data_IF_698920355642
#
_entry.id   IF_698920355642
#
_cell.length_a   1.000
_cell.length_b   1.000
_cell.length_c   1.000
_cell.angle_alpha   90.00
_cell.angle_beta   90.00
_cell.angle_gamma   90.00
#
_symmetry.space_group_name_H-M   'P 1'
#
loop_
_entity.id
_entity.type
_entity.pdbx_description
1 polymer ?
#
# COMPACT_ATOMS: atom_id res chain seq x y z
N UNK A 1 -31.86 -59.03 -48.42
CA UNK A 1 -31.82 -59.51 -46.78
C UNK A 1 -31.39 -58.54 -46.26
N UNK A 2 -31.57 -57.67 -46.03
CA UNK A 2 -32.10 -57.31 -43.88
C UNK A 2 -30.31 -56.90 -43.50
N UNK A 3 -29.99 -55.80 -43.26
CA UNK A 3 -30.51 -54.71 -42.44
C UNK A 3 -29.53 -54.35 -41.62
N UNK A 4 -29.41 -53.18 -41.71
CA UNK A 4 -29.47 -51.98 -40.40
C UNK A 4 -28.43 -50.96 -39.95
N UNK A 5 -28.94 -49.48 -40.40
CA UNK A 5 -28.57 -48.80 -39.92
C UNK A 5 -28.22 -48.51 -37.87
N UNK A 6 -27.37 -48.04 -37.42
CA UNK A 6 -27.84 -47.00 -36.74
C UNK A 6 -26.50 -45.42 -36.57
N UNK A 7 -27.12 -44.13 -37.14
CA UNK A 7 -26.58 -43.20 -36.90
C UNK A 7 -27.05 -42.89 -35.47
N UNK A 8 -25.71 -42.60 -34.43
CA UNK A 8 -26.07 -42.05 -33.37
C UNK A 8 -24.73 -41.37 -32.62
N UNK A 9 -24.09 -40.50 -33.25
CA UNK A 9 -22.67 -40.47 -32.81
C UNK A 9 -22.22 -38.91 -32.63
N UNK A 10 -23.26 -38.02 -33.50
CA UNK A 10 -23.02 -36.74 -33.74
C UNK A 10 -24.23 -35.31 -33.44
N UNK A 11 -24.85 -36.24 -32.26
CA UNK A 11 -26.06 -35.54 -31.74
C UNK A 11 -26.00 -34.72 -30.27
N UNK A 12 -24.90 -35.42 -29.39
CA UNK A 12 -24.62 -35.22 -27.79
C UNK A 12 -23.91 -34.31 -27.58
N UNK A 13 -23.03 -33.19 -28.61
CA UNK A 13 -22.01 -32.55 -28.60
C UNK A 13 -22.16 -31.02 -28.45
N UNK A 14 -23.63 -30.78 -29.06
CA UNK A 14 -24.29 -29.40 -29.06
C UNK A 14 -25.07 -28.83 -28.15
N UNK A 15 -25.56 -30.20 -27.09
CA UNK A 15 -26.66 -29.61 -25.83
C UNK A 15 -26.28 -28.94 -24.57
N UNK A 16 -24.83 -29.36 -24.13
CA UNK A 16 -24.41 -28.61 -22.88
C UNK A 16 -23.51 -27.71 -22.86
N UNK A 17 -23.55 -26.37 -24.34
CA UNK A 17 -23.25 -25.23 -24.14
C UNK A 17 -23.99 -24.00 -23.87
N UNK A 18 -25.37 -24.57 -23.72
CA UNK A 18 -26.18 -23.38 -23.45
C UNK A 18 -26.85 -23.84 -21.60
N UNK A 19 -25.94 -23.70 -20.78
CA UNK A 19 -26.14 -23.99 -19.44
C UNK A 19 -25.77 -22.02 -19.06
N UNK A 20 -27.18 -21.35 -18.97
CA UNK A 20 -27.63 -20.42 -18.54
C UNK A 20 -26.29 -19.64 -18.01
N UNK A 21 -25.71 -18.63 -18.89
CA UNK A 21 -25.58 -17.54 -17.92
C UNK A 21 -26.96 -16.46 -17.52
N UNK A 22 -27.12 -16.93 -16.61
CA UNK A 22 -28.01 -16.28 -15.62
C UNK A 22 -27.21 -14.69 -15.04
N UNK A 23 -27.75 -13.51 -15.26
CA UNK A 23 -27.22 -12.20 -14.59
C UNK A 23 -26.86 -12.69 -13.16
N UNK A 24 -25.41 -12.28 -12.76
CA UNK A 24 -25.38 -12.17 -11.11
C UNK A 24 -25.84 -11.57 -10.20
N UNK A 25 -27.50 -10.96 -10.55
CA UNK A 25 -27.91 -9.66 -10.04
C UNK A 25 -29.12 -10.81 -8.68
N UNK A 26 -29.17 -11.83 -8.47
CA UNK A 26 -28.94 -12.44 -7.06
C UNK A 26 -28.37 -12.17 -5.90
N UNK A 27 -27.13 -12.22 -6.32
CA UNK A 27 -26.00 -12.10 -4.96
C UNK A 27 -26.01 -11.19 -4.31
N UNK A 28 -27.06 -9.99 -4.51
CA UNK A 28 -26.54 -8.89 -4.34
C UNK A 28 -28.11 -8.76 -3.68
N UNK A 29 -29.07 -8.95 -3.29
CA UNK A 29 -30.52 -9.18 -2.90
C UNK A 29 -30.20 -8.92 -1.22
N UNK A 30 -30.79 -8.29 -0.47
CA UNK A 30 -30.52 -8.56 1.31
C UNK A 30 -31.70 -9.35 1.45
N UNK A 31 -31.72 -10.51 1.41
CA UNK A 31 -32.80 -11.22 2.78
C UNK A 31 -32.77 -10.75 3.67
N UNK A 32 -33.91 -11.28 4.36
CA UNK A 32 -34.01 -11.23 5.92
C UNK A 32 -32.52 -11.65 6.66
N UNK A 33 -32.17 -12.98 6.19
CA UNK A 33 -31.16 -13.63 6.76
C UNK A 33 -29.96 -12.85 6.30
N UNK A 34 -29.65 -12.37 5.83
CA UNK A 34 -28.33 -11.55 5.58
C UNK A 34 -28.40 -10.26 6.37
N UNK A 35 -29.34 -9.77 6.04
CA UNK A 35 -29.80 -8.40 7.43
C UNK A 35 -29.39 -9.11 8.79
N UNK A 36 -30.13 -10.26 9.28
CA UNK A 36 -30.03 -10.71 10.65
C UNK A 36 -28.24 -10.93 10.73
N UNK A 37 -27.88 -11.39 9.88
CA UNK A 37 -26.38 -11.69 9.75
C UNK A 37 -25.52 -10.90 9.93
N UNK A 38 -25.81 -9.84 9.76
CA UNK A 38 -25.09 -8.59 9.33
C UNK A 38 -25.34 -7.88 10.59
N UNK A 39 -26.34 -7.96 11.14
CA UNK A 39 -26.91 -6.58 12.37
C UNK A 39 -26.04 -7.33 13.75
N UNK A 40 -26.66 -9.20 13.46
CA UNK A 40 -25.78 -9.88 15.19
C UNK A 40 -24.36 -9.46 14.77
N UNK A 41 -23.55 -9.90 13.31
CA UNK A 41 -21.90 -9.45 13.12
C UNK A 41 -21.61 -8.40 13.94
N UNK A 42 -22.31 -6.97 12.85
CA UNK A 42 -21.53 -5.90 13.68
C UNK A 42 -22.36 -5.35 15.29
N UNK A 43 -23.28 -6.12 15.58
CA UNK A 43 -23.13 -5.72 16.90
C UNK A 43 -22.60 -6.45 18.03
N UNK A 44 -21.61 -7.72 17.65
CA UNK A 44 -21.14 -8.48 18.44
C UNK A 44 -19.71 -8.00 18.32
N UNK A 45 -19.09 -7.62 17.11
CA UNK A 45 -17.90 -6.52 16.71
C UNK A 45 -18.06 -5.20 17.44
N UNK A 46 -18.80 -4.48 17.77
CA UNK A 46 -19.30 -3.51 18.45
C UNK A 46 -18.99 -3.64 20.00
N UNK A 47 -19.69 -4.46 20.20
CA UNK A 47 -20.11 -4.80 21.67
C UNK A 47 -18.54 -5.52 22.09
N UNK A 48 -17.39 -6.27 21.27
CA UNK A 48 -16.25 -6.43 21.83
C UNK A 48 -15.41 -5.32 21.88
N UNK A 49 -15.14 -4.54 20.80
CA UNK A 49 -14.81 -3.57 20.69
C UNK A 49 -14.94 -2.48 22.35
N UNK A 50 -16.30 -2.36 22.17
CA UNK A 50 -16.94 -1.78 23.63
C UNK A 50 -16.26 -1.91 24.80
N UNK A 51 -16.55 -3.29 25.03
CA UNK A 51 -15.84 -4.49 26.09
C UNK A 51 -14.12 -3.65 26.53
N UNK A 52 -13.27 -4.20 25.24
CA UNK A 52 -12.09 -3.88 25.15
C UNK A 52 -11.78 -2.05 25.11
N UNK A 53 -12.60 -1.00 24.99
CA UNK A 53 -12.64 0.53 25.57
C UNK A 53 -12.59 1.31 26.55
N UNK A 54 -13.34 -0.03 27.57
CA UNK A 54 -13.95 0.36 28.88
C UNK A 54 -13.56 -0.34 29.90
N UNK A 55 -12.54 -1.23 29.39
CA UNK A 55 -11.42 -2.12 30.25
C UNK A 55 -10.61 -1.78 31.26
N UNK A 56 -10.94 -1.74 32.41
CA UNK A 56 -9.97 -1.44 33.46
C UNK A 56 -8.23 -1.30 32.98
N UNK A 57 -8.16 -2.26 32.60
CA UNK A 57 -7.04 -2.53 32.21
C UNK A 57 -6.45 -1.48 31.44
N UNK A 58 -7.28 -0.10 30.40
CA UNK A 58 -6.76 0.66 29.68
C UNK A 58 -6.39 1.58 30.83
N UNK A 59 -6.84 1.79 32.15
CA UNK A 59 -6.96 2.92 32.94
C UNK A 59 -5.47 2.71 33.29
N UNK A 60 -5.10 1.53 33.76
CA UNK A 60 -3.71 1.00 34.74
C UNK A 60 -2.38 0.95 33.15
N UNK A 61 -2.43 0.91 31.89
CA UNK A 61 -1.68 1.24 30.91
C UNK A 61 -1.06 2.73 30.79
N UNK A 62 -2.68 3.21 31.14
CA UNK A 62 -2.24 5.52 31.18
C UNK A 62 -1.37 5.63 32.42
N UNK A 63 -1.22 4.39 33.45
CA UNK A 63 -0.44 5.02 34.78
C UNK A 63 0.96 4.80 34.25
N UNK A 64 1.14 3.26 33.81
CA UNK A 64 2.08 2.32 33.85
C UNK A 64 3.10 3.08 32.63
N UNK A 65 2.59 3.45 31.88
CA UNK A 65 3.28 3.13 29.92
C UNK A 65 2.78 4.80 29.43
N UNK A 66 3.08 5.92 31.15
CA UNK A 66 3.07 7.18 30.58
C UNK A 66 3.82 8.15 29.37
N UNK A 67 4.78 7.44 28.44
CA UNK A 67 5.45 7.76 27.72
C UNK A 67 4.98 7.22 26.50
N UNK A 68 3.92 6.31 26.69
CA UNK A 68 2.90 5.93 25.32
C UNK A 68 1.79 6.53 24.73
N UNK A 69 1.79 7.87 25.86
CA UNK A 69 0.45 8.42 25.39
C UNK A 69 0.81 9.78 25.70
N UNK A 70 0.07 10.71 24.67
CA UNK A 70 0.22 12.25 24.23
C UNK A 70 -1.35 12.78 24.41
N UNK A 71 -1.10 13.68 24.96
CA UNK A 71 -2.61 14.13 24.94
C UNK A 71 -3.01 14.55 23.41
N UNK A 72 -4.90 15.08 23.20
CA UNK A 72 -5.17 14.38 21.97
C UNK A 72 -4.84 16.10 20.94
N UNK A 73 -4.21 15.89 19.99
CA UNK A 73 -4.58 16.87 19.31
C UNK A 73 -5.68 18.17 18.86
N UNK A 74 -6.76 17.14 18.87
CA UNK A 74 -8.21 17.48 18.81
C UNK A 74 -8.92 17.98 19.93
N UNK A 75 -7.97 18.25 20.86
CA UNK A 75 -8.86 18.77 22.57
C UNK A 75 -9.92 17.45 22.91
N UNK A 76 -9.75 16.50 22.90
CA UNK A 76 -10.50 15.14 23.21
C UNK A 76 -9.67 15.18 24.25
N UNK A 77 -10.77 14.91 25.72
CA UNK A 77 -10.24 14.53 26.79
C UNK A 77 -9.39 13.47 27.23
N UNK A 78 -9.81 12.43 26.12
CA UNK A 78 -8.71 11.27 26.20
C UNK A 78 -7.62 10.94 25.90
N UNK A 79 -6.71 10.43 26.23
CA UNK A 79 -5.14 11.05 25.76
C UNK A 79 -5.12 9.56 24.53
N UNK A 80 -4.16 9.93 24.05
CA UNK A 80 -3.58 8.99 22.67
C UNK A 80 -2.90 7.98 22.87
N UNK A 81 -3.42 7.04 22.34
CA UNK A 81 -1.79 6.10 22.27
C UNK A 81 -0.72 6.50 20.96
N UNK A 82 0.60 6.96 21.27
CA UNK A 82 1.56 6.92 20.33
C UNK A 82 2.38 5.86 20.29
N UNK A 83 1.94 4.48 20.74
CA UNK A 83 3.10 3.41 20.91
C UNK A 83 2.94 2.70 19.65
N UNK A 84 1.97 2.90 18.58
CA UNK A 84 1.97 2.48 17.39
C UNK A 84 2.26 3.31 16.32
N UNK A 85 3.41 2.82 15.90
CA UNK A 85 4.80 3.32 15.02
C UNK A 85 4.36 3.16 13.72
N UNK A 86 3.58 2.32 13.31
CA UNK A 86 2.92 2.26 11.74
C UNK A 86 2.14 3.63 11.66
N UNK A 87 1.22 3.55 12.43
CA UNK A 87 0.24 4.51 12.16
C UNK A 87 0.50 6.24 12.73
N UNK A 88 1.33 6.30 13.73
CA UNK A 88 1.89 7.75 13.81
C UNK A 88 2.77 8.23 12.89
N UNK A 89 3.93 6.97 11.64
CA UNK A 89 4.43 7.41 11.17
C UNK A 89 3.39 7.68 9.57
N UNK A 90 2.26 7.30 9.53
CA UNK A 90 1.35 6.74 8.63
C UNK A 90 0.82 8.67 8.53
N UNK A 91 -0.07 8.72 9.60
CA UNK A 91 -0.05 10.58 10.05
C UNK A 91 0.75 11.21 9.76
N UNK A 92 2.14 11.22 10.03
CA UNK A 92 2.83 12.36 9.96
C UNK A 92 3.12 11.91 8.13
N UNK A 93 3.11 11.58 7.20
CA UNK A 93 3.27 11.39 5.82
C UNK A 93 1.98 11.90 5.56
N UNK A 94 0.53 11.72 5.46
CA UNK A 94 -0.59 11.95 5.14
C UNK A 94 -0.20 13.33 5.71
N UNK A 95 -0.29 13.98 6.60
CA UNK A 95 -0.32 15.46 7.68
C UNK A 95 0.78 16.65 6.44
N UNK A 96 2.00 16.35 6.25
CA UNK A 96 3.23 16.85 5.44
C UNK A 96 2.75 16.24 3.96
N UNK A 97 2.92 15.06 3.29
CA UNK A 97 2.42 15.60 2.05
C UNK A 97 0.72 15.70 1.74
N UNK A 98 0.10 15.80 2.28
CA UNK A 98 -1.39 15.90 1.77
C UNK A 98 -1.38 16.84 0.02
N UNK A 99 -0.32 17.84 0.48
CA UNK A 99 -0.44 18.86 -0.86
C UNK A 99 0.09 18.60 -1.99
N UNK A 100 0.90 17.68 -1.42
CA UNK A 100 1.84 16.78 -2.60
C UNK A 100 1.26 15.79 -3.76
N UNK A 101 0.21 15.27 -2.52
CA UNK A 101 -0.60 14.35 -3.01
C UNK A 101 -2.07 14.65 -4.14
N UNK A 102 -2.39 15.66 -3.43
CA UNK A 102 -3.41 16.49 -4.29
C UNK A 102 -2.96 17.45 -5.25
N UNK A 103 -1.67 17.64 -5.31
CA UNK A 103 -1.34 18.76 -6.73
C UNK A 103 -0.67 17.34 -8.15
N UNK A 104 -0.50 16.82 -7.20
CA UNK A 104 0.18 15.41 -8.30
C UNK A 104 -0.72 14.56 -9.26
N UNK A 105 -1.96 14.57 -9.14
CA UNK A 105 -2.87 14.09 -10.05
C UNK A 105 -3.06 15.17 -11.24
N UNK A 106 -3.76 16.85 -10.40
CA UNK A 106 -3.64 18.04 -11.08
C UNK A 106 -2.71 18.16 -12.29
N UNK A 107 -1.69 18.18 -11.83
CA UNK A 107 -0.16 18.20 -12.73
C UNK A 107 0.18 17.39 -13.61
N UNK A 108 0.09 15.89 -13.32
CA UNK A 108 -0.18 15.05 -13.69
C UNK A 108 -0.65 14.60 -15.17
N UNK A 109 -2.39 15.72 -14.83
CA UNK A 109 -2.96 15.27 -16.28
C UNK A 109 -3.30 16.34 -16.57
N UNK A 110 -2.77 17.90 -16.48
CA UNK A 110 -2.29 18.65 -16.98
C UNK A 110 -0.95 18.03 -18.05
N UNK A 111 -0.05 17.14 -17.79
CA UNK A 111 1.08 16.83 -18.78
C UNK A 111 1.11 16.23 -18.85
N UNK A 112 -0.25 15.18 -19.47
CA UNK A 112 -0.68 14.09 -20.10
C UNK A 112 -1.24 14.62 -21.01
N UNK A 113 -2.28 15.98 -20.89
CA UNK A 113 -3.21 16.36 -21.52
C UNK A 113 -1.83 17.37 -22.88
N UNK A 114 -1.24 18.30 -22.27
CA UNK A 114 -0.41 18.93 -22.85
C UNK A 114 0.76 18.45 -23.20
N UNK A 115 1.72 17.74 -23.20
CA UNK A 115 3.15 17.06 -23.12
C UNK A 115 3.17 15.79 -23.12
N UNK A 116 2.06 14.61 -23.53
CA UNK A 116 2.36 13.23 -22.64
C UNK A 116 3.33 12.18 -23.00
N UNK A 117 5.12 12.59 -23.80
CA UNK A 117 5.74 11.89 -24.07
C UNK A 117 6.76 12.65 -22.54
N UNK A 118 6.76 13.65 -21.91
CA UNK A 118 6.94 13.92 -20.52
C UNK A 118 6.38 13.75 -19.09
N UNK A 119 5.16 12.86 -19.62
CA UNK A 119 4.66 11.95 -18.02
C UNK A 119 5.35 10.90 -17.38
N UNK A 120 6.28 10.54 -17.55
CA UNK A 120 7.61 9.69 -17.00
C UNK A 120 8.39 10.48 -16.41
N UNK A 121 8.68 11.51 -17.15
CA UNK A 121 9.74 12.59 -16.84
C UNK A 121 9.35 13.63 -15.09
N UNK A 122 7.90 14.00 -15.75
CA UNK A 122 7.43 14.56 -14.57
C UNK A 122 7.13 13.58 -13.07
N UNK A 123 6.41 12.31 -13.43
CA UNK A 123 6.37 11.66 -12.53
C UNK A 123 7.55 11.60 -11.16
N UNK A 124 8.88 11.52 -12.31
CA UNK A 124 10.11 11.17 -11.63
C UNK A 124 10.86 12.29 -10.93
N UNK A 125 10.36 13.87 -11.71
CA UNK A 125 10.99 14.80 -11.04
C UNK A 125 10.03 14.99 -9.96
N UNK A 126 9.00 15.21 -10.06
CA UNK A 126 7.99 15.82 -9.18
C UNK A 126 8.35 14.72 -7.77
N UNK A 127 8.46 13.38 -8.05
CA UNK A 127 8.67 12.18 -6.93
C UNK A 127 9.89 12.71 -6.36
N UNK A 128 10.82 12.93 -6.92
CA UNK A 128 12.18 13.26 -6.68
C UNK A 128 12.48 14.64 -5.48
N UNK A 129 11.57 15.48 -6.27
CA UNK A 129 11.20 16.72 -5.56
C UNK A 129 10.45 16.50 -4.07
N UNK A 130 9.49 16.11 -3.92
CA UNK A 130 8.49 15.09 -2.91
C UNK A 130 9.64 14.41 -1.78
N UNK A 131 10.63 13.70 -2.31
CA UNK A 131 11.43 12.72 -1.34
C UNK A 131 12.43 13.50 -0.66
N UNK A 132 13.12 14.62 -1.52
CA UNK A 132 14.00 15.17 -0.74
C UNK A 132 13.66 16.71 -0.28
N UNK A 133 12.14 17.06 -0.23
CA UNK A 133 11.72 17.91 1.05
C UNK A 133 11.34 17.31 1.87
N UNK A 134 10.34 16.36 1.92
CA UNK A 134 9.76 15.76 2.97
C UNK A 134 11.14 14.34 4.31
N UNK A 135 11.94 13.93 3.20
CA UNK A 135 12.49 12.72 3.90
C UNK A 135 14.11 13.30 3.92
N UNK A 136 14.99 14.49 3.26
CA UNK A 136 15.88 14.55 2.99
C UNK A 136 16.61 14.22 1.56
N UNK A 137 17.16 15.31 1.12
CA UNK A 137 17.81 15.16 0.05
C UNK A 137 19.29 13.97 -0.20
N UNK A 138 19.56 13.33 0.67
CA UNK A 138 20.55 12.15 0.76
C UNK A 138 19.42 10.56 0.39
N UNK A 139 18.31 11.06 1.20
CA UNK A 139 17.60 9.88 0.89
C UNK A 139 17.27 9.80 -0.49
N UNK A 140 16.91 10.74 -1.04
CA UNK A 140 16.94 10.93 -2.67
C UNK A 140 17.98 10.32 -3.01
N UNK A 141 18.96 11.00 -2.64
CA UNK A 141 20.21 10.68 -3.31
C UNK A 141 20.22 8.94 -3.56
N UNK A 142 20.21 7.96 -1.80
CA UNK A 142 20.05 6.56 -1.65
C UNK A 142 19.21 5.89 -2.90
N UNK A 143 17.86 6.28 -2.99
CA UNK A 143 16.90 5.74 -3.60
C UNK A 143 17.17 6.06 -5.21
N UNK A 144 18.01 7.29 -5.87
CA UNK A 144 18.54 6.87 -7.28
C UNK A 144 19.61 5.93 -7.25
N UNK A 145 20.65 5.92 -5.96
CA UNK A 145 21.66 4.76 -6.57
C UNK A 145 21.01 3.41 -6.07
N UNK A 146 19.95 3.09 -5.50
CA UNK A 146 18.79 1.53 -5.10
C UNK A 146 18.30 1.75 -6.76
N UNK A 147 18.14 2.79 -7.66
CA UNK A 147 17.59 3.02 -8.50
C UNK A 147 18.91 2.63 -9.91
N UNK A 148 19.66 2.34 -9.90
CA UNK A 148 20.66 3.01 -10.96
C UNK A 148 21.50 1.22 -10.46
N UNK A 149 21.57 0.44 -9.36
CA UNK A 149 21.84 -0.50 -9.28
C UNK A 149 21.15 -1.63 -9.58
N UNK A 150 19.64 -1.35 -9.91
CA UNK A 150 18.74 -2.08 -10.01
C UNK A 150 19.09 -1.87 -11.95
N UNK A 151 18.92 -0.91 -12.34
CA UNK A 151 18.98 -0.75 -13.65
C UNK A 151 20.35 -1.16 -14.24
N UNK A 152 21.76 -1.10 -13.67
CA UNK A 152 22.66 -1.83 -14.44
C UNK A 152 22.25 -3.23 -14.41
N UNK A 153 21.73 -3.93 -13.31
CA UNK A 153 21.68 -5.33 -13.46
C UNK A 153 20.77 -6.07 -14.38
N UNK A 154 20.10 -5.22 -14.09
CA UNK A 154 18.77 -5.53 -15.10
C UNK A 154 19.71 -5.74 -16.87
N UNK A 155 20.75 -5.41 -17.03
CA UNK A 155 21.28 -5.39 -18.59
C UNK A 155 22.27 -6.51 -18.34
N UNK A 156 22.31 -7.50 -17.34
CA UNK A 156 23.24 -8.55 -17.01
C UNK A 156 22.17 -9.69 -17.31
N UNK A 157 20.95 -9.58 -17.23
CA UNK A 157 19.83 -11.00 -17.46
C UNK A 157 19.99 -11.73 -16.98
N UNK A 158 20.24 -11.77 -15.97
CA UNK A 158 20.55 -13.06 -14.86
C UNK A 158 19.58 -12.15 -13.87
N UNK A 159 18.37 -13.26 -13.34
CA UNK A 159 17.78 -13.02 -12.17
C UNK A 159 18.56 -12.99 -10.71
N UNK A 160 19.22 -13.77 -11.00
CA UNK A 160 20.08 -14.15 -9.09
C UNK A 160 20.46 -13.19 -9.12
N UNK A 161 21.03 -12.26 -9.91
CA UNK A 161 21.76 -10.83 -9.84
C UNK A 161 20.71 -10.00 -9.43
N UNK A 162 20.17 -9.77 -9.29
CA UNK A 162 19.10 -8.90 -9.04
C UNK A 162 18.56 -8.99 -7.39
N UNK A 163 18.79 -10.34 -6.87
CA UNK A 163 18.26 -10.90 -5.81
C UNK A 163 19.09 -10.76 -5.17
N UNK A 164 20.60 -11.02 -5.55
CA UNK A 164 22.27 -10.42 -4.54
C UNK A 164 21.84 -8.97 -4.51
N UNK A 165 21.84 -8.40 -5.64
CA UNK A 165 21.70 -6.70 -5.62
C UNK A 165 21.13 -6.37 -4.15
N UNK A 166 19.68 -7.11 -4.34
CA UNK A 166 18.61 -6.72 -3.26
C UNK A 166 19.35 -7.16 -1.91
N UNK A 167 19.87 -8.08 -1.95
CA UNK A 167 20.54 -8.79 -0.76
C UNK A 167 21.20 -7.80 0.15
N UNK A 168 22.65 -7.37 -1.00
CA UNK A 168 23.36 -6.52 -0.26
C UNK A 168 23.11 -5.19 -0.19
N UNK A 169 21.66 -4.30 -0.60
CA UNK A 169 21.27 -3.20 -0.34
C UNK A 169 20.72 -3.93 1.16
N UNK A 170 19.94 -4.78 1.44
CA UNK A 170 19.47 -5.20 2.55
C UNK A 170 19.89 -5.01 3.63
N UNK A 171 21.25 -5.45 3.58
CA UNK A 171 21.87 -6.40 4.72
C UNK A 171 22.87 -5.48 4.74
N UNK A 172 23.63 -4.08 3.77
CA UNK A 172 24.31 -3.47 3.99
C UNK A 172 24.52 -3.01 5.53
N UNK A 173 23.23 -2.40 6.37
CA UNK A 173 22.86 -2.17 7.53
C UNK A 173 23.75 -2.69 8.63
N UNK A 174 23.86 -4.16 8.33
CA UNK A 174 24.43 -4.99 9.31
C UNK A 174 26.02 -5.23 9.89
N UNK A 175 26.50 -4.78 8.04
CA UNK A 175 28.04 -5.23 7.74
C UNK A 175 28.52 -3.61 8.21
N UNK A 176 27.98 -2.65 7.49
CA UNK A 176 28.39 -0.83 7.61
C UNK A 176 28.55 -0.47 8.55
N UNK A 177 29.51 -0.18 9.99
CA UNK A 177 29.57 0.56 11.12
C UNK A 177 28.90 2.08 11.25
N UNK A 178 27.96 2.46 9.84
CA UNK A 178 27.02 3.59 9.63
C UNK A 178 25.71 3.67 10.34
N UNK A 179 25.66 3.95 11.75
CA UNK A 179 24.39 4.66 12.35
C UNK A 179 23.66 5.82 11.69
N UNK A 180 23.09 4.92 10.82
CA UNK A 180 21.90 5.57 9.88
C UNK A 180 20.96 6.73 11.13
N UNK A 181 20.52 5.76 11.73
CA UNK A 181 19.19 6.25 12.91
C UNK A 181 20.34 7.62 13.73
N UNK A 182 21.56 7.52 14.04
CA UNK A 182 22.20 8.56 14.38
C UNK A 182 22.53 9.67 13.88
N UNK A 183 22.94 9.42 12.09
CA UNK A 183 22.30 10.62 11.43
C UNK A 183 21.56 11.29 11.32
N UNK A 184 20.41 10.57 10.79
CA UNK A 184 19.20 10.93 10.16
C UNK A 184 18.52 11.61 11.36
N UNK A 185 17.77 11.10 12.52
CA UNK A 185 17.54 11.35 13.79
C UNK A 185 17.22 13.10 14.19
N UNK A 186 19.05 13.20 14.80
CA UNK A 186 19.43 14.99 15.08
C UNK A 186 18.97 15.98 13.90
N UNK A 187 19.13 15.29 12.26
CA UNK A 187 18.96 16.41 11.15
C UNK A 187 17.71 16.69 11.13
N UNK A 188 16.67 15.28 10.44
CA UNK A 188 15.64 15.34 10.38
C UNK A 188 13.95 15.16 11.04
N UNK A 189 14.74 14.43 12.56
CA UNK A 189 13.67 14.04 13.58
C UNK A 189 12.68 12.30 12.66
N UNK A 190 12.51 12.00 13.59
CA UNK A 190 12.05 10.60 13.72
C UNK A 190 11.58 10.44 12.76
N UNK A 191 10.26 11.47 12.54
CA UNK A 191 9.72 10.59 11.88
C UNK A 191 9.43 10.86 10.53
N UNK A 192 10.77 11.43 9.40
CA UNK A 192 11.26 11.87 8.86
C UNK A 192 12.24 9.70 8.58
N UNK A 193 12.73 9.75 9.32
CA UNK A 193 13.68 8.59 9.35
C UNK A 193 12.91 7.73 9.11
N UNK A 194 11.42 7.62 9.83
CA UNK A 194 11.03 6.31 9.63
C UNK A 194 9.99 5.86 8.76
N UNK A 195 9.75 7.29 8.06
CA UNK A 195 8.98 6.92 6.88
C UNK A 195 9.90 6.78 5.37
N UNK A 196 11.23 7.32 6.10
CA UNK A 196 11.85 6.98 4.54
C UNK A 196 12.62 5.53 4.66
N UNK A 197 12.91 5.05 5.99
CA UNK A 197 13.37 3.51 6.05
C UNK A 197 12.02 3.16 5.42
N UNK A 198 10.59 3.25 5.75
CA UNK A 198 9.26 2.28 4.81
C UNK A 198 9.32 2.07 3.61
N UNK A 199 9.49 3.53 2.93
CA UNK A 199 9.71 3.70 1.95
C UNK A 199 11.07 3.52 1.08
N UNK A 200 12.51 2.99 1.59
CA UNK A 200 13.61 2.70 0.94
C UNK A 200 13.34 1.26 0.82
N UNK A 201 12.46 0.16 1.61
CA UNK A 201 11.98 -0.83 1.39
C UNK A 201 11.16 -1.52 0.25
N UNK A 202 10.25 -0.28 0.10
CA UNK A 202 9.34 -0.51 -1.14
C UNK A 202 9.93 -0.06 -2.08
N UNK A 203 10.94 1.14 -2.26
CA UNK A 203 11.76 1.15 -3.65
C UNK A 203 12.55 0.36 -3.77
N UNK A 204 13.12 -0.77 -2.87
CA UNK A 204 13.94 -1.77 -3.14
C UNK A 204 13.00 -2.89 -4.06
N UNK A 205 11.77 -3.36 -3.30
CA UNK A 205 10.90 -3.95 -4.32
C UNK A 205 10.70 -3.21 -5.37
N UNK A 206 10.15 -2.51 -5.38
CA UNK A 206 10.16 -1.69 -7.15
C UNK A 206 11.48 -2.32 -7.90
N UNK A 207 12.48 -2.04 -7.20
CA UNK A 207 13.55 -2.56 -8.36
C UNK A 207 13.61 -3.58 -8.40
N UNK A 208 13.47 -4.71 -8.00
CA UNK A 208 13.07 -6.24 -7.94
C UNK A 208 12.26 -6.79 -8.95
N UNK A 209 11.01 -5.34 -8.76
CA UNK A 209 10.03 -6.09 -9.83
C UNK A 209 9.79 -5.62 -11.30
N UNK A 210 10.52 -4.22 -11.48
CA UNK A 210 11.65 -3.78 -12.92
C UNK A 210 12.01 -4.68 -13.23
N UNK A 211 13.16 -4.75 -12.78
CA UNK A 211 14.15 -5.85 -13.40
C UNK A 211 14.35 -7.42 -13.64
N UNK A 212 13.48 -7.53 -12.44
CA UNK A 212 12.68 -9.37 -12.83
C UNK A 212 12.05 -9.28 -14.34
N UNK A 213 11.02 -7.97 -14.00
CA UNK A 213 10.17 -8.00 -15.45
C UNK A 213 10.55 -7.40 -16.77
N UNK A 214 11.24 -6.85 -17.28
CA UNK A 214 12.21 -6.43 -17.44
C UNK A 214 13.21 -7.45 -18.68
N UNK A 215 14.03 -8.48 -17.84
CA UNK A 215 14.79 -9.19 -17.86
C UNK A 215 13.92 -10.72 -18.12
N UNK A 216 12.81 -10.96 -17.92
CA UNK A 216 11.84 -11.96 -18.13
C UNK A 216 11.07 -11.61 -20.32
N UNK A 217 10.91 -10.21 -20.05
CA UNK A 217 11.16 -9.62 -21.26
C UNK A 217 11.43 -9.81 -22.65
N UNK A 218 13.00 -9.71 -21.98
CA UNK A 218 13.67 -9.28 -22.87
C UNK A 218 14.20 -10.91 -23.45
N UNK A 219 14.08 -11.58 -22.53
CA UNK A 219 14.60 -13.03 -22.40
C UNK A 219 13.02 -13.98 -23.85
N UNK A 220 11.83 -13.37 -23.49
CA UNK A 220 11.05 -13.69 -24.64
C UNK A 220 10.82 -13.01 -25.80
N UNK A 221 11.40 -11.98 -26.00
CA UNK A 221 11.10 -11.07 -27.11
C UNK A 221 12.49 -12.28 -28.55
N UNK A 222 11.60 -12.07 -29.39
CA UNK A 222 12.23 -12.80 -30.46
C UNK A 222 13.61 -12.59 -31.50
N UNK A 223 13.14 -10.79 -31.46
CA UNK A 223 14.34 -10.28 -32.25
C UNK A 223 15.42 -10.15 -31.29
N UNK A 224 16.93 -10.50 -32.08
CA UNK A 224 18.10 -9.97 -31.29
C UNK A 224 18.12 -8.95 -31.41
N UNK A 225 17.98 -7.59 -32.21
CA UNK A 225 18.45 -6.54 -31.93
C UNK A 225 17.75 -5.69 -31.26
N UNK A 226 16.29 -6.34 -31.02
CA UNK A 226 15.30 -5.74 -29.74
C UNK A 226 15.64 -6.51 -28.21
N UNK A 227 16.39 -7.28 -28.41
CA UNK A 227 16.86 -8.19 -27.01
C UNK A 227 17.81 -7.51 -26.42
N UNK A 228 18.45 -6.23 -27.12
CA UNK A 228 20.10 -5.73 -27.11
C UNK A 228 19.54 -3.96 -26.30
N UNK A 229 18.43 -3.80 -26.52
CA UNK A 229 17.57 -2.41 -25.77
C UNK A 229 17.81 -2.47 -24.63
N UNK A 230 18.47 -0.99 -23.86
CA UNK A 230 18.22 -0.80 -22.36
C UNK A 230 16.93 -0.73 -22.47
N UNK A 231 16.31 -1.02 -20.84
CA UNK A 231 15.28 -0.26 -20.23
C UNK A 231 15.18 1.08 -20.21
N UNK A 232 13.96 1.82 -20.88
CA UNK A 232 13.61 3.13 -21.20
C UNK A 232 13.47 3.68 -19.88
N UNK A 233 14.90 4.31 -19.73
CA UNK A 233 15.18 5.35 -18.22
C UNK A 233 13.98 6.00 -17.34
N UNK A 234 13.45 6.90 -17.97
CA UNK A 234 12.79 7.67 -17.28
C UNK A 234 11.30 6.82 -16.98
N UNK A 235 11.24 6.23 -17.74
CA UNK A 235 9.65 5.11 -16.84
C UNK A 235 10.17 4.03 -16.28
N UNK A 236 11.36 3.33 -15.81
CA UNK A 236 12.05 2.87 -14.85
C UNK A 236 12.31 3.54 -13.28
N UNK A 237 12.89 4.76 -13.96
CA UNK A 237 12.61 5.95 -12.67
C UNK A 237 10.89 6.22 -12.17
N UNK A 238 10.19 6.86 -13.26
CA UNK A 238 9.23 7.11 -12.84
C UNK A 238 8.24 6.33 -11.95
N UNK A 239 8.84 4.71 -11.99
CA UNK A 239 7.86 3.69 -11.45
C UNK A 239 8.95 3.56 -10.25
N UNK A 240 10.08 3.66 -10.05
CA UNK A 240 10.66 3.56 -8.87
C UNK A 240 10.39 4.28 -7.99
N UNK A 241 10.29 5.75 -8.49
CA UNK A 241 9.50 6.92 -7.53
C UNK A 241 8.26 7.23 -6.97
N UNK A 242 7.69 6.55 -7.73
CA UNK A 242 6.03 6.68 -7.94
C UNK A 242 5.36 6.94 -6.68
N UNK A 243 5.07 8.80 -6.82
CA UNK A 243 4.58 9.16 -5.22
C UNK A 243 3.11 8.58 -4.86
N UNK A 244 2.31 8.35 -5.42
CA UNK A 244 1.29 8.12 -4.65
C UNK A 244 1.37 6.74 -4.25
N UNK A 245 2.03 6.00 -4.40
CA UNK A 245 2.56 4.71 -3.49
C UNK A 245 4.00 4.45 -3.11
N UNK A 246 4.79 5.68 -2.81
CA UNK A 246 6.00 5.51 -2.31
C UNK A 246 6.52 5.36 -0.91
N UNK A 247 5.30 5.69 -0.26
CA UNK A 247 5.53 4.72 0.94
C UNK A 247 4.38 4.17 1.81
N UNK A 248 3.38 4.44 1.17
CA UNK A 248 1.94 3.52 1.42
C UNK A 248 1.63 2.17 0.95
N UNK A 249 3.40 1.34 0.44
CA UNK A 249 3.09 -0.24 0.01
C UNK A 249 2.35 -0.76 -1.42
N UNK A 250 2.47 -1.15 -1.32
CA UNK A 250 2.24 -1.86 -2.96
C UNK A 250 1.03 -2.38 -3.74
N UNK A 251 1.11 -1.43 -4.80
CA UNK A 251 -0.27 -2.67 -5.54
C UNK A 251 0.33 -2.79 -7.46
N UNK A 252 1.21 -2.36 -7.17
CA UNK A 252 1.90 -2.61 -9.08
C UNK A 252 3.23 -2.50 -9.38
N UNK A 253 2.98 -3.90 -9.95
CA UNK A 253 3.96 -4.17 -10.84
C UNK A 253 4.78 -3.44 -12.21
N UNK A 254 5.73 -3.68 -12.46
CA UNK A 254 6.06 -2.83 -13.60
C UNK A 254 4.89 -2.52 -14.64
N UNK A 255 4.87 -3.90 -15.17
CA UNK A 255 4.15 -3.83 -16.60
C UNK A 255 3.03 -3.29 -16.15
N UNK A 256 1.94 -3.23 -14.53
CA UNK A 256 0.78 -3.06 -14.92
C UNK A 256 0.97 -1.59 -14.59
N UNK A 257 2.41 -0.75 -14.22
CA UNK A 257 2.50 0.35 -14.29
C UNK A 257 3.04 0.91 -15.83
N UNK A 258 3.52 0.53 -16.74
CA UNK A 258 3.57 0.97 -18.27
C UNK A 258 2.39 0.73 -18.42
N UNK A 259 0.87 -0.16 -18.05
CA UNK A 259 -0.01 0.03 -18.90
C UNK A 259 -1.06 1.06 -18.65
N UNK A 260 -1.36 1.29 -17.08
CA UNK A 260 -2.10 2.44 -17.01
C UNK A 260 -1.04 3.88 -16.99
N UNK A 261 -0.07 4.26 -17.14
CA UNK A 261 0.79 4.91 -17.78
C UNK A 261 0.79 5.64 -19.09
N UNK A 262 0.33 4.20 -20.22
CA UNK A 262 0.09 4.17 -21.17
C UNK A 262 -1.26 4.73 -21.92
N UNK A 263 -2.01 4.65 -20.75
CA UNK A 263 -3.74 4.45 -21.35
C UNK A 263 -3.94 6.21 -21.80
N UNK A 264 -4.97 5.75 -22.41
CA UNK A 264 -5.48 7.36 -22.52
C UNK A 264 -6.03 7.97 -21.18
N UNK A 265 -5.71 9.19 -20.81
CA UNK A 265 -6.64 9.72 -19.86
C UNK A 265 -7.75 9.83 -20.27
N UNK A 266 -9.00 9.59 -19.63
CA UNK A 266 -10.34 9.92 -19.93
C UNK A 266 -10.57 11.47 -19.64
N UNK A 267 -11.86 11.97 -19.94
CA UNK A 267 -12.38 13.47 -20.14
C UNK A 267 -12.72 13.54 -19.06
N UNK A 268 -12.16 15.05 -17.84
CA UNK A 268 -12.74 15.49 -17.20
C UNK A 268 -14.67 15.74 -16.68
N UNK A 269 -15.09 14.34 -16.73
CA UNK A 269 -16.68 14.63 -15.99
C UNK A 269 -17.23 15.00 -15.00
N UNK A 270 -18.05 15.89 -14.60
CA UNK A 270 -18.58 15.73 -13.19
C UNK A 270 -18.66 14.46 -12.52
N UNK A 271 -18.92 13.70 -12.84
CA UNK A 271 -18.72 12.67 -12.29
C UNK A 271 -17.72 11.68 -11.81
N UNK A 272 -16.57 11.63 -13.11
CA UNK A 272 -15.04 11.73 -12.11
C UNK A 272 -14.90 12.08 -11.12
N UNK A 273 -14.78 13.63 -11.17
CA UNK A 273 -14.57 14.50 -9.86
C UNK A 273 -15.37 14.15 -8.63
N UNK A 274 -16.73 13.77 -8.97
CA UNK A 274 -17.71 13.08 -7.64
C UNK A 274 -16.98 12.00 -7.30
N UNK A 275 -16.52 11.06 -8.03
CA UNK A 275 -16.02 9.59 -7.82
C UNK A 275 -14.67 9.89 -6.91
N UNK A 276 -13.76 10.72 -7.78
CA UNK A 276 -12.61 11.20 -6.64
C UNK A 276 -12.87 11.55 -5.35
N UNK A 277 -13.75 12.86 -5.61
CA UNK A 277 -13.80 13.06 -4.13
C UNK A 277 -14.56 12.39 -2.95
N UNK A 278 -15.76 11.40 -3.50
CA UNK A 278 -16.11 10.28 -2.80
C UNK A 278 -14.59 9.35 -2.05
N UNK A 279 -13.85 8.91 -3.29
CA UNK A 279 -12.61 8.19 -2.52
C UNK A 279 -12.02 8.66 -1.71
N UNK A 280 -11.83 9.92 -1.57
CA UNK A 280 -10.62 11.02 -0.75
C UNK A 280 -12.01 11.03 0.58
N UNK A 281 -13.26 11.60 0.35
CA UNK A 281 -13.78 11.50 2.04
C UNK A 281 -13.76 10.36 2.32
N UNK A 282 -13.83 8.53 1.04
CA UNK A 282 -13.51 7.66 2.12
C UNK A 282 -12.47 7.53 2.74
N UNK A 283 -11.46 8.02 2.10
CA UNK A 283 -10.22 7.61 3.09
C UNK A 283 -10.05 8.76 3.97
N UNK A 284 -10.65 10.43 4.09
CA UNK A 284 -10.66 10.82 5.32
C UNK A 284 -11.31 10.07 6.44
N UNK A 285 -12.09 9.52 6.22
CA UNK A 285 -13.64 8.72 7.24
C UNK A 285 -12.34 7.36 7.89
N UNK A 286 -11.97 6.84 6.83
CA UNK A 286 -10.61 5.59 7.34
C UNK A 286 -9.44 6.85 8.30
N UNK A 287 -9.03 7.68 7.66
CA UNK A 287 -8.09 8.49 8.67
C UNK A 287 -8.31 8.84 10.22
N UNK A 288 -9.67 9.35 10.16
CA UNK A 288 -10.44 9.70 11.50
C UNK A 288 -10.67 8.35 12.17
N UNK A 289 -11.13 7.29 11.97
CA UNK A 289 -11.67 6.82 12.53
C UNK A 289 -10.28 5.52 12.91
N UNK A 290 -9.05 5.36 12.39
CA UNK A 290 -8.04 5.49 12.78
C UNK A 290 -7.52 6.56 14.17
N UNK A 291 -7.47 7.66 13.92
CA UNK A 291 -7.87 8.34 14.69
C UNK A 291 -8.32 8.31 16.25
N UNK A 292 -9.71 8.40 15.98
CA UNK A 292 -10.40 8.01 17.28
C UNK A 292 -10.27 6.16 17.71
N UNK A 293 -9.94 5.22 17.18
CA UNK A 293 -9.44 4.21 17.74
C UNK A 293 -8.26 4.64 18.46
N UNK A 294 -7.20 5.18 18.10
CA UNK A 294 -6.16 5.58 18.75
C UNK A 294 -6.07 6.38 20.41
N UNK A 295 -7.55 7.10 20.39
CA UNK A 295 -8.05 7.20 21.64
C UNK A 295 -8.68 6.72 22.76
N UNK A 296 -9.01 5.80 22.01
CA UNK A 296 -10.30 4.70 22.57
C UNK A 296 -10.01 3.45 22.75
N UNK A 297 -8.98 2.83 21.74
CA UNK A 297 -8.72 1.62 22.14
C UNK A 297 -7.13 1.36 21.71
N UNK A 298 -6.77 1.21 22.76
CA UNK A 298 -4.92 1.61 23.39
C UNK A 298 -4.30 -0.14 23.14
N UNK A 299 -5.05 -0.88 21.58
CA UNK A 299 -4.38 -1.96 21.32
C UNK A 299 -2.99 -2.01 21.09
N UNK A 300 -2.29 -0.86 20.70
CA UNK A 300 -0.79 -1.17 20.18
C UNK A 300 -0.10 -0.92 21.54
N UNK A 301 -0.77 -0.33 22.68
CA UNK A 301 -0.06 -0.07 24.22
C UNK A 301 -0.10 -1.71 24.31
N UNK A 302 -1.51 -1.90 24.73
CA UNK A 302 -1.64 -3.47 25.29
C UNK A 302 -1.14 -4.59 24.57
N UNK A 303 -0.65 -4.62 23.32
CA UNK A 303 0.37 -5.74 22.89
C UNK A 303 1.60 -6.08 23.08
N UNK A 304 2.32 -4.76 23.57
CA UNK A 304 3.77 -4.61 24.29
C UNK A 304 3.48 -5.07 25.77
N UNK A 305 2.47 -5.87 26.40
CA UNK A 305 2.18 -5.75 27.72
C UNK A 305 1.37 -7.03 27.83
N UNK A 306 2.15 -8.65 27.28
CA UNK A 306 1.57 -9.91 27.32
C UNK A 306 0.91 -10.23 28.72
N UNK A 307 1.32 -9.74 29.61
CA UNK A 307 0.93 -10.28 30.76
C UNK A 307 -0.10 -9.66 31.47
N UNK A 308 -0.27 -8.25 30.67
CA UNK A 308 -1.98 -8.13 30.98
C UNK A 308 -2.93 -8.72 30.11
N UNK A 309 -2.37 -8.75 29.08
CA UNK A 309 -3.30 -9.67 27.95
C UNK A 309 -4.17 -10.65 28.35
N UNK A 310 -2.82 -11.36 29.32
CA UNK A 310 -3.49 -12.69 29.71
C UNK A 310 -4.27 -12.27 30.65
N UNK A 311 -4.85 -11.46 31.28
CA UNK A 311 -5.82 -11.22 32.60
C UNK A 311 -7.43 -10.01 31.62
N UNK A 312 -7.07 -10.59 30.57
CA UNK A 312 -8.69 -9.97 29.64
C UNK A 312 -9.14 -10.98 29.85
N UNK A 313 -10.64 -10.35 30.12
CA UNK A 313 -11.54 -11.32 29.76
C UNK A 313 -12.09 -11.57 28.12
N UNK A 314 -12.37 -12.56 28.42
CA UNK A 314 -12.54 -12.96 26.60
C UNK A 314 -13.37 -12.38 25.55
N UNK A 315 -14.38 -11.36 26.10
CA UNK A 315 -14.68 -10.23 25.13
C UNK A 315 -13.93 -9.38 24.99
N UNK A 316 -12.95 -8.80 25.60
CA UNK A 316 -12.18 -7.90 25.42
C UNK A 316 -10.72 -8.57 25.03
N UNK A 317 -10.55 -9.37 25.04
CA UNK A 317 -9.89 -10.67 24.48
C UNK A 317 -10.44 -10.32 23.08
N UNK A 318 -11.14 -10.74 22.50
CA UNK A 318 -11.88 -10.04 20.88
C UNK A 318 -11.98 -8.91 20.65
N UNK A 319 -11.88 -8.11 21.75
CA UNK A 319 -11.83 -6.52 20.81
C UNK A 319 -10.89 -6.39 20.92
N UNK A 320 -9.60 -6.63 21.72
CA UNK A 320 -8.03 -6.50 21.23
C UNK A 320 -7.73 -6.98 20.33
N UNK A 321 -7.78 -8.26 20.12
CA UNK A 321 -8.02 -9.51 18.35
C UNK A 321 -8.41 -7.97 17.08
N UNK A 322 -9.55 -7.82 17.25
CA UNK A 322 -10.07 -7.29 16.49
C UNK A 322 -9.90 -5.51 16.29
N UNK A 323 -9.27 -5.05 17.30
CA UNK A 323 -8.39 -3.71 16.95
C UNK A 323 -6.84 -3.84 16.55
N UNK A 324 -6.38 -4.64 16.65
CA UNK A 324 -5.13 -5.23 16.39
C UNK A 324 -5.58 -5.11 14.82
N UNK A 325 -6.44 -6.42 14.60
CA UNK A 325 -6.15 -6.33 13.31
C UNK A 325 -6.95 -5.21 12.03
N UNK A 326 -7.44 -4.22 12.64
CA UNK A 326 -7.51 -2.90 12.49
C UNK A 326 -6.33 -2.39 12.47
N UNK A 327 -5.48 -2.60 13.25
CA UNK A 327 -4.68 -1.41 13.27
C UNK A 327 -2.68 -2.05 12.76
N UNK A 328 -2.87 -2.96 12.19
CA UNK A 328 -1.97 -3.85 11.70
C UNK A 328 -1.59 -3.40 10.23
#
# INVERSE_FOLDING_TARGET
MRAGLPATAAMDKERDVSAKREPDCRRWRWDLEKVIYWTVSFASVGYAMWRFAVNERNAELLREMRHGFAPSPYGLRKQQDVTNWGWRTTKFVVLEAWKWYLLHPVLARATAHFVPSLLPVFYATYSSVFVARIFGWEVLVLFLGQHAAFYAVSRLRRPALCYVVAFVIHFQKFVLPYDAVGYMYPRYGLMPYRAAFVAFHWNLMRGISFSLEFIRSQRAEPDENRRQKWPPYWKTLAYAFYLPTIYMGPPQNYDDFLVQMNKPRPRCTPLEVATCAGRILRSGAHFLLMELMSHYLYSAAMSKWPMVVATLDLPSLLGLALALLFNS
#
